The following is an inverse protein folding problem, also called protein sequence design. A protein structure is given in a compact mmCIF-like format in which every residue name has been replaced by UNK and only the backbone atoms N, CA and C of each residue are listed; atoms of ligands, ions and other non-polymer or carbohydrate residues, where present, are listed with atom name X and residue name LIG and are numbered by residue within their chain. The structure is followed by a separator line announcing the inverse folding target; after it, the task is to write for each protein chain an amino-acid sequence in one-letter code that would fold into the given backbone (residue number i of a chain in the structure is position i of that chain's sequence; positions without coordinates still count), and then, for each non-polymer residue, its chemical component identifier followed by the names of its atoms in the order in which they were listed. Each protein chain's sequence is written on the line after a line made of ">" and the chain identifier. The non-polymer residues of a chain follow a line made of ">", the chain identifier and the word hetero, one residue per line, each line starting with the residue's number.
data_IF_758914952284
#
_entry.id   IF_758914952284
#
_cell.length_a   1.000
_cell.length_b   1.000
_cell.length_c   1.000
_cell.angle_alpha   90.00
_cell.angle_beta   90.00
_cell.angle_gamma   90.00
#
_symmetry.space_group_name_H-M   'P 1'
#
loop_
_entity.id
_entity.type
_entity.pdbx_description
1 polymer ?
#
# COMPACT_ATOMS: atom_id res chain seq x y z
N UNK A 1 -35.80 60.96 41.41
CA UNK A 1 -35.09 61.35 39.58
C UNK A 1 -33.94 60.31 39.39
N UNK A 2 -34.16 59.30 39.00
CA UNK A 2 -32.69 58.23 39.15
C UNK A 2 -33.05 57.67 37.36
N UNK A 3 -31.40 58.18 37.05
CA UNK A 3 -31.51 57.57 35.44
C UNK A 3 -30.51 56.23 35.52
N UNK A 4 -31.29 55.21 35.51
CA UNK A 4 -30.45 53.94 34.79
C UNK A 4 -30.21 53.75 33.19
N UNK A 5 -28.79 53.80 33.19
CA UNK A 5 -28.13 53.44 31.61
C UNK A 5 -28.32 51.57 31.77
N UNK A 6 -29.51 51.65 30.50
CA UNK A 6 -28.77 49.89 30.01
C UNK A 6 -27.86 49.59 29.27
N UNK A 7 -26.79 49.23 29.21
CA UNK A 7 -25.99 48.13 28.77
C UNK A 7 -26.13 47.61 28.12
N UNK A 8 -26.45 47.44 26.53
CA UNK A 8 -26.59 46.98 25.28
C UNK A 8 -25.40 46.12 25.31
N UNK A 9 -24.96 45.20 25.74
CA UNK A 9 -23.99 43.86 25.18
C UNK A 9 -24.48 43.64 23.73
N UNK A 10 -23.12 43.69 23.18
CA UNK A 10 -23.59 43.29 21.80
C UNK A 10 -23.00 41.85 21.45
N UNK A 11 -23.26 41.04 20.79
CA UNK A 11 -22.93 39.69 21.12
C UNK A 11 -21.80 39.44 19.75
N UNK A 12 -20.71 39.07 20.46
CA UNK A 12 -19.46 39.09 20.11
C UNK A 12 -19.91 37.92 18.86
N UNK A 13 -19.12 37.80 16.93
CA UNK A 13 -19.05 37.54 16.78
C UNK A 13 -18.41 36.00 16.94
N UNK A 14 -19.55 34.87 16.84
CA UNK A 14 -18.41 33.45 16.76
C UNK A 14 -17.68 33.36 15.77
N UNK A 15 -16.62 33.23 15.64
CA UNK A 15 -15.67 32.66 14.60
C UNK A 15 -15.76 31.26 14.16
N UNK A 16 -16.67 30.69 13.65
CA UNK A 16 -16.61 29.21 13.28
C UNK A 16 -15.35 28.76 12.73
N UNK A 17 -14.33 28.56 13.28
CA UNK A 17 -13.00 27.70 12.87
C UNK A 17 -13.51 26.51 12.31
N UNK A 18 -14.05 26.19 11.13
CA UNK A 18 -14.56 24.91 10.86
C UNK A 18 -12.90 24.42 10.85
N UNK A 19 -12.58 23.29 11.32
CA UNK A 19 -12.14 22.40 11.69
C UNK A 19 -11.48 21.32 10.32
N UNK A 20 -10.41 21.36 9.63
CA UNK A 20 -10.26 20.57 7.79
C UNK A 20 -10.76 19.25 8.80
N UNK A 21 -12.20 18.50 8.48
CA UNK A 21 -11.86 17.35 8.25
C UNK A 21 -11.43 16.66 7.31
N UNK A 22 -9.87 16.33 7.51
CA UNK A 22 -9.30 15.45 7.00
C UNK A 22 -9.93 13.54 7.18
N UNK A 23 -11.22 14.07 6.76
CA UNK A 23 -12.11 12.25 6.69
C UNK A 23 -11.40 11.99 5.32
N UNK A 24 -10.77 10.87 5.09
CA UNK A 24 -10.43 9.84 3.99
C UNK A 24 -11.89 9.63 3.98
N UNK A 25 -12.61 10.25 2.57
CA UNK A 25 -13.35 9.65 1.90
C UNK A 25 -13.19 8.25 1.64
N UNK A 26 -14.18 7.38 1.44
CA UNK A 26 -14.25 5.59 1.58
C UNK A 26 -14.83 5.68 0.03
N UNK A 27 -14.20 4.95 -1.38
CA UNK A 27 -14.92 4.72 -1.80
C UNK A 27 -15.44 3.27 -1.86
N UNK A 28 -16.83 3.02 -2.58
CA UNK A 28 -17.66 1.44 -2.37
C UNK A 28 -17.75 1.55 -4.16
N UNK A 29 -17.19 -0.03 -4.63
CA UNK A 29 -17.45 -0.43 -5.96
C UNK A 29 -17.70 -1.95 -6.33
N UNK A 30 -18.63 -2.18 -7.03
CA UNK A 30 -19.12 -3.32 -7.33
C UNK A 30 -18.16 -3.98 -8.34
N UNK A 31 -17.51 -4.96 -8.40
CA UNK A 31 -16.92 -5.55 -9.35
C UNK A 31 -17.41 -7.16 -9.82
N UNK A 32 -16.76 -7.57 -10.66
CA UNK A 32 -16.71 -9.23 -10.97
C UNK A 32 -15.76 -9.71 -10.82
N UNK A 33 -14.37 -9.29 -11.09
CA UNK A 33 -12.57 -9.99 -10.84
C UNK A 33 -12.74 -10.20 -9.72
N UNK A 34 -12.32 -11.21 -9.06
CA UNK A 34 -11.74 -11.86 -7.34
C UNK A 34 -10.71 -10.95 -7.36
N UNK A 35 -10.82 -10.84 -5.71
CA UNK A 35 -9.02 -10.00 -5.14
C UNK A 35 -8.02 -11.05 -5.64
N UNK A 36 -7.10 -10.41 -5.90
CA UNK A 36 -5.61 -10.97 -6.55
C UNK A 36 -5.33 -11.33 -5.41
N UNK A 37 -5.08 -11.23 -3.79
CA UNK A 37 -3.76 -10.96 -3.37
C UNK A 37 -4.87 -12.57 -2.02
N UNK A 38 -5.48 -12.43 -1.61
CA UNK A 38 -6.07 -12.79 -0.47
C UNK A 38 -7.78 -12.86 -0.59
N UNK A 39 -8.17 -14.11 -0.25
CA UNK A 39 -9.58 -14.25 0.37
C UNK A 39 -9.41 -15.18 1.61
N UNK A 40 -10.39 -15.19 2.48
CA UNK A 40 -11.03 -15.68 3.91
C UNK A 40 -11.96 -15.79 3.73
N UNK A 41 -12.24 -17.29 3.98
CA UNK A 41 -14.03 -17.86 3.80
C UNK A 41 -14.09 -18.15 4.91
N UNK A 42 -15.24 -17.64 5.66
CA UNK A 42 -15.30 -18.41 7.07
C UNK A 42 -16.81 -18.88 6.62
N UNK A 43 -16.88 -20.63 7.19
CA UNK A 43 -18.14 -21.34 7.10
C UNK A 43 -19.00 -21.73 7.74
N UNK A 44 -18.37 -20.82 9.24
CA UNK A 44 -19.38 -20.84 10.23
C UNK A 44 -19.35 -19.42 11.02
N UNK A 45 -19.85 -18.65 10.74
CA UNK A 45 -20.05 -16.94 10.74
C UNK A 45 -20.44 -16.61 12.30
N UNK A 46 -21.71 -17.50 12.65
CA UNK A 46 -22.77 -17.31 13.44
C UNK A 46 -21.73 -17.95 14.97
N UNK A 47 -20.92 -19.08 14.19
CA UNK A 47 -20.34 -19.54 15.50
C UNK A 47 -19.13 -18.77 15.99
N UNK A 48 -18.25 -18.43 14.65
CA UNK A 48 -17.44 -17.10 15.42
C UNK A 48 -17.53 -16.05 16.05
N UNK A 49 -19.22 -15.77 16.06
CA UNK A 49 -19.76 -14.58 16.72
C UNK A 49 -20.43 -15.13 18.52
N UNK A 50 -20.56 -16.38 18.28
CA UNK A 50 -20.61 -16.97 19.74
C UNK A 50 -19.25 -17.22 20.51
N UNK A 51 -17.81 -17.47 20.04
CA UNK A 51 -17.23 -17.43 20.89
C UNK A 51 -16.38 -16.53 21.85
N UNK A 52 -17.46 -15.28 21.31
CA UNK A 52 -16.80 -13.89 22.16
C UNK A 52 -15.30 -13.41 22.20
N UNK A 53 -14.85 -13.99 20.65
CA UNK A 53 -13.91 -13.25 20.31
C UNK A 53 -13.91 -11.58 19.80
N UNK A 54 -13.31 -10.63 20.32
CA UNK A 54 -13.24 -9.45 19.40
C UNK A 54 -12.84 -9.48 18.35
N UNK A 55 -12.01 -10.05 18.02
CA UNK A 55 -11.02 -10.46 16.37
C UNK A 55 -11.00 -11.43 15.94
N UNK A 56 -11.08 -12.03 15.08
CA UNK A 56 -10.44 -12.59 14.40
C UNK A 56 -9.27 -12.27 13.33
N UNK A 57 -8.10 -13.07 13.30
CA UNK A 57 -6.56 -13.09 12.55
C UNK A 57 -6.40 -14.15 11.43
N UNK A 58 -6.70 -13.64 10.44
CA UNK A 58 -6.12 -14.60 9.31
C UNK A 58 -5.10 -15.45 9.39
N UNK A 59 -4.79 -16.53 8.02
CA UNK A 59 -3.86 -16.77 7.61
C UNK A 59 -2.77 -15.39 7.14
N UNK A 60 -1.25 -15.45 7.02
CA UNK A 60 -0.75 -14.90 6.47
C UNK A 60 -0.76 -14.83 4.82
N UNK A 61 -0.49 -13.82 4.21
CA UNK A 61 -0.35 -13.37 3.01
C UNK A 61 0.68 -12.90 2.25
N UNK A 62 1.25 -13.43 1.13
CA UNK A 62 2.34 -11.79 0.61
C UNK A 62 2.02 -11.21 -0.91
N UNK A 63 1.89 -10.06 -0.48
CA UNK A 63 1.99 -9.15 -1.65
C UNK A 63 2.80 -8.16 -1.57
N UNK A 64 3.72 -7.48 -2.61
CA UNK A 64 4.38 -6.47 -2.76
C UNK A 64 5.99 -7.11 -2.24
N UNK A 65 6.64 -7.86 -1.88
CA UNK A 65 7.37 -8.14 -1.17
C UNK A 65 7.61 -8.24 0.59
N UNK A 66 5.79 -7.93 0.86
CA UNK A 66 5.77 -8.02 2.47
C UNK A 66 4.86 -8.90 3.22
N UNK A 67 4.80 -9.58 3.81
CA UNK A 67 3.70 -10.20 4.37
C UNK A 67 2.37 -9.42 4.92
N UNK A 68 1.50 -10.24 5.03
CA UNK A 68 -0.12 -9.20 5.60
C UNK A 68 -0.89 -10.12 5.84
N UNK A 69 -1.60 -9.69 6.76
CA UNK A 69 -3.09 -10.90 7.31
C UNK A 69 -4.31 -9.83 7.23
N UNK A 70 -5.18 -10.79 7.17
CA UNK A 70 -6.55 -9.76 7.90
C UNK A 70 -6.65 -9.83 9.03
N UNK A 71 -7.50 -8.34 9.55
CA UNK A 71 -7.59 -8.43 11.36
C UNK A 71 -9.38 -8.20 11.01
N UNK A 72 -10.26 -9.27 11.63
CA UNK A 72 -11.99 -9.38 11.22
C UNK A 72 -11.82 -9.01 12.68
N UNK A 73 -12.79 -7.94 12.69
CA UNK A 73 -13.88 -7.76 13.94
C UNK A 73 -15.18 -8.19 13.15
N UNK A 74 -16.26 -9.10 13.31
CA UNK A 74 -17.56 -9.73 13.51
C UNK A 74 -18.80 -8.35 13.58
N UNK A 75 -18.55 -8.06 15.06
CA UNK A 75 -19.55 -7.56 15.52
C UNK A 75 -18.99 -6.19 15.63
N UNK A 76 -17.84 -5.62 14.95
CA UNK A 76 -17.25 -4.15 14.80
C UNK A 76 -16.31 -4.11 16.03
N UNK A 77 -15.17 -3.10 15.68
CA UNK A 77 -14.62 -2.61 16.61
C UNK A 77 -14.81 -1.67 17.81
N UNK A 78 -15.22 -1.43 18.81
CA UNK A 78 -15.89 -0.99 19.79
C UNK A 78 -15.07 0.18 20.06
N UNK A 79 -13.70 0.17 20.10
CA UNK A 79 -12.46 0.87 20.13
C UNK A 79 -12.28 2.27 19.45
N UNK A 80 -13.16 1.80 18.22
CA UNK A 80 -13.13 2.82 16.96
C UNK A 80 -14.17 3.35 16.46
N UNK A 81 -15.37 2.80 17.31
CA UNK A 81 -16.57 3.52 17.02
C UNK A 81 -16.90 2.55 15.62
N UNK A 82 -16.82 1.83 15.86
CA UNK A 82 -17.02 0.24 14.79
C UNK A 82 -18.11 -0.48 15.40
N UNK A 83 -19.35 -0.04 16.13
CA UNK A 83 -20.53 -0.60 16.66
C UNK A 83 -21.27 -1.14 15.18
N UNK A 84 -22.10 -2.08 15.26
CA UNK A 84 -23.48 -2.45 14.17
C UNK A 84 -22.79 -2.30 12.50
N UNK A 85 -21.45 -2.26 12.70
CA UNK A 85 -20.99 -2.83 11.44
C UNK A 85 -19.48 -4.03 11.63
N UNK A 86 -19.59 -4.61 10.43
CA UNK A 86 -18.13 -5.55 10.55
C UNK A 86 -17.28 -4.65 10.43
N UNK A 87 -16.30 -4.43 11.11
CA UNK A 87 -14.44 -3.77 10.68
C UNK A 87 -13.57 -4.69 10.10
N UNK A 88 -12.83 -4.45 9.20
CA UNK A 88 -11.87 -4.99 8.14
C UNK A 88 -10.56 -4.14 8.64
N UNK A 89 -9.31 -4.60 8.71
CA UNK A 89 -8.33 -4.39 8.35
C UNK A 89 -7.25 -5.33 8.15
N UNK A 90 -6.47 -4.69 7.37
CA UNK A 90 -5.15 -5.16 6.85
C UNK A 90 -4.27 -4.42 8.12
N UNK A 91 -3.04 -5.98 8.16
CA UNK A 91 -1.92 -5.37 8.84
C UNK A 91 -0.72 -6.01 8.55
N UNK A 92 0.32 -5.77 8.28
CA UNK A 92 1.69 -5.76 8.31
C UNK A 92 2.50 -6.74 8.89
N UNK A 93 3.04 -8.45 8.77
CA UNK A 93 3.64 -9.06 10.34
C UNK A 93 4.60 -9.27 9.26
N UNK A 94 5.10 -10.08 10.80
CA UNK A 94 6.78 -10.77 10.14
C UNK A 94 7.89 -9.61 10.23
N UNK A 95 7.47 -8.71 10.84
CA UNK A 95 8.11 -7.29 11.02
C UNK A 95 9.85 -6.93 11.77
N UNK A 96 9.78 -8.16 12.29
CA UNK A 96 10.89 -8.35 13.43
C UNK A 96 12.45 -8.31 12.46
N UNK A 97 12.41 -8.74 11.35
CA UNK A 97 13.82 -8.50 10.59
C UNK A 97 13.88 -7.76 10.14
N UNK A 98 13.13 -6.29 10.37
CA UNK A 98 12.98 -4.85 9.27
C UNK A 98 14.09 -3.96 10.43
N UNK A 99 14.68 -2.69 9.58
CA UNK A 99 15.62 -1.94 10.28
C UNK A 99 14.62 -1.50 11.32
N UNK A 100 15.17 -0.67 12.55
CA UNK A 100 14.65 0.36 12.92
C UNK A 100 13.95 1.74 12.23
N UNK A 101 12.82 2.29 12.57
CA UNK A 101 12.12 2.74 12.18
C UNK A 101 11.74 2.09 10.85
N UNK A 102 11.60 1.10 10.24
CA UNK A 102 10.96 0.72 9.05
C UNK A 102 9.63 1.74 8.41
N UNK A 103 10.03 2.04 7.43
CA UNK A 103 8.65 2.53 6.44
C UNK A 103 8.08 1.43 5.62
N UNK A 104 6.65 0.72 5.24
CA UNK A 104 6.01 0.22 3.91
C UNK A 104 4.60 1.30 3.63
N UNK A 105 4.59 1.80 2.29
CA UNK A 105 3.58 2.75 1.55
C UNK A 105 2.92 1.56 1.05
N UNK A 106 1.74 1.52 1.04
CA UNK A 106 1.08 0.67 0.55
C UNK A 106 -0.21 1.12 -0.27
N UNK A 107 -1.38 1.35 -1.13
CA UNK A 107 -2.41 1.51 -1.18
C UNK A 107 -3.28 -0.22 -0.87
N UNK A 108 -4.57 -0.19 -0.76
CA UNK A 108 -4.97 -1.44 -0.36
C UNK A 108 -6.58 -1.12 -1.00
N UNK A 109 -7.31 -2.31 -1.05
CA UNK A 109 -8.60 -2.72 -1.45
C UNK A 109 -8.62 -3.74 -0.25
N UNK A 110 -10.11 -3.88 0.16
CA UNK A 110 -10.59 -5.04 1.00
C UNK A 110 -12.17 -4.79 0.21
N UNK A 111 -12.50 -6.62 0.41
CA UNK A 111 -13.48 -6.92 -0.38
C UNK A 111 -14.39 -7.52 0.71
N UNK A 112 -16.19 -8.05 0.69
CA UNK A 112 -16.54 -8.45 0.74
C UNK A 112 -17.38 -9.16 -0.39
N UNK A 113 -17.79 -10.74 -0.66
CA UNK A 113 -18.15 -11.58 -1.60
C UNK A 113 -19.71 -11.31 -1.45
N UNK A 114 -20.69 -11.05 -2.48
CA UNK A 114 -21.74 -11.10 -2.75
C UNK A 114 -21.91 -12.76 -3.36
N UNK A 115 -22.46 -13.63 -3.11
CA UNK A 115 -22.79 -14.69 -3.54
C UNK A 115 -23.68 -15.01 -4.33
N UNK A 116 -24.69 -14.30 -4.31
CA UNK A 116 -25.82 -14.62 -5.17
C UNK A 116 -25.49 -14.26 -6.44
N UNK A 117 -25.33 -12.73 -6.65
CA UNK A 117 -25.33 -11.76 -7.78
C UNK A 117 -23.53 -12.43 -8.30
N UNK A 118 -22.37 -12.78 -7.73
CA UNK A 118 -21.27 -13.51 -7.91
C UNK A 118 -20.50 -12.03 -8.41
N UNK A 119 -20.72 -11.25 -7.35
CA UNK A 119 -19.79 -9.83 -7.44
C UNK A 119 -19.06 -9.62 -6.05
N UNK A 120 -17.80 -8.69 -6.05
CA UNK A 120 -17.36 -8.60 -5.11
C UNK A 120 -17.87 -7.17 -4.63
N UNK A 121 -17.86 -6.49 -3.49
CA UNK A 121 -18.41 -5.36 -2.80
C UNK A 121 -16.84 -4.87 -2.35
N UNK A 122 -16.47 -3.85 -2.67
CA UNK A 122 -15.06 -3.79 -3.24
C UNK A 122 -14.95 -1.97 -1.73
N UNK A 123 -13.94 -1.69 -1.19
CA UNK A 123 -13.65 -0.65 -0.24
C UNK A 123 -12.12 -0.17 -0.13
N UNK A 124 -11.93 1.00 -0.60
CA UNK A 124 -10.80 1.62 -0.50
C UNK A 124 -10.94 2.68 -0.42
N UNK A 125 -9.49 3.31 0.08
CA UNK A 125 -9.64 4.61 0.21
C UNK A 125 -9.85 5.47 -1.08
N UNK A 126 -10.76 6.65 -1.22
CA UNK A 126 -10.72 7.24 -2.04
C UNK A 126 -9.35 8.00 -2.63
N UNK A 127 -9.14 8.23 -4.16
CA UNK A 127 -8.31 8.95 -5.04
C UNK A 127 -6.86 7.70 -4.68
N UNK A 128 -6.92 6.94 -4.37
CA UNK A 128 -6.01 5.83 -3.92
C UNK A 128 -4.64 6.27 -3.03
N UNK A 129 -5.78 6.92 -2.03
CA UNK A 129 -4.71 7.37 -0.91
C UNK A 129 -3.73 6.40 -0.06
N UNK A 130 -2.07 6.38 -0.06
CA UNK A 130 -1.36 6.34 -0.10
C UNK A 130 -1.43 5.90 1.78
N UNK A 131 -1.09 4.58 2.05
CA UNK A 131 -0.93 4.31 3.83
C UNK A 131 0.34 3.92 3.99
N UNK A 132 0.72 4.86 5.01
CA UNK A 132 1.87 4.26 5.97
C UNK A 132 1.90 3.62 7.23
N UNK A 133 2.67 2.14 7.03
CA UNK A 133 2.81 0.99 7.47
C UNK A 133 4.48 1.87 8.27
N UNK A 134 4.43 1.36 9.62
CA UNK A 134 5.48 1.43 9.91
C UNK A 134 5.72 0.73 11.56
N UNK A 135 6.40 0.66 12.17
CA UNK A 135 6.73 0.29 14.12
C UNK A 135 5.52 0.34 14.71
N UNK A 136 5.09 1.31 14.83
CA UNK A 136 3.98 2.30 15.93
C UNK A 136 2.44 1.98 15.02
N UNK A 137 2.38 2.06 14.00
CA UNK A 137 0.89 2.09 12.71
C UNK A 137 1.19 0.65 12.41
N UNK A 138 1.04 -0.79 12.40
CA UNK A 138 1.05 -1.59 12.02
C UNK A 138 -0.34 -1.93 11.02
N UNK A 139 -1.64 -1.52 10.98
CA UNK A 139 -2.63 -1.48 10.70
C UNK A 139 -3.28 -0.76 10.50
N UNK A 140 -3.78 -0.97 9.07
CA UNK A 140 -4.65 0.06 8.12
C UNK A 140 -6.22 -0.46 8.02
N UNK A 141 -7.20 0.08 8.00
CA UNK A 141 -8.94 -0.58 7.41
C UNK A 141 -9.84 0.46 7.51
N UNK A 142 -10.78 0.05 7.77
CA UNK A 142 -12.23 0.59 8.04
C UNK A 142 -13.27 0.13 8.93
N UNK A 143 -12.91 1.01 9.79
CA UNK A 143 -13.86 0.93 11.35
C UNK A 143 -15.32 0.98 10.40
N UNK A 144 -15.99 1.01 10.25
CA UNK A 144 -17.30 0.47 9.20
C UNK A 144 -17.18 0.48 7.85
N UNK A 145 -16.63 -0.94 7.87
CA UNK A 145 -16.64 -1.54 6.45
C UNK A 145 -17.81 -2.34 6.11
N UNK A 146 -18.66 -3.08 6.89
CA UNK A 146 -20.32 -2.86 6.28
C UNK A 146 -21.46 -3.09 7.52
N UNK A 147 -22.23 -2.61 7.08
CA UNK A 147 -23.16 -2.49 8.09
C UNK A 147 -23.61 -3.86 8.11
N UNK A 148 -24.11 -4.56 9.77
CA UNK A 148 -24.72 -5.77 10.06
C UNK A 148 -26.05 -6.35 9.84
N UNK A 149 -26.34 -5.30 9.28
CA UNK A 149 -28.13 -4.76 8.76
C UNK A 149 -28.14 -5.24 7.18
N UNK A 150 -26.83 -4.89 6.47
CA UNK A 150 -26.98 -5.11 5.53
C UNK A 150 -26.45 -6.50 5.19
N UNK A 151 -25.03 -7.12 5.83
CA UNK A 151 -24.62 -8.23 5.79
C UNK A 151 -25.76 -9.21 6.22
N UNK A 152 -26.20 -8.97 7.20
CA UNK A 152 -27.61 -10.11 7.57
C UNK A 152 -28.55 -10.23 6.46
N UNK A 153 -29.04 -9.50 5.76
CA UNK A 153 -29.67 -9.29 5.14
C UNK A 153 -29.20 -10.24 3.83
N UNK A 154 -30.46 -11.65 3.58
CA UNK A 154 -30.08 -12.60 2.87
C UNK A 154 -29.98 -12.21 1.02
N UNK A 155 -30.91 -11.06 0.47
CA UNK A 155 -30.90 -10.56 -0.78
C UNK A 155 -29.74 -10.14 -1.17
N UNK A 156 -28.88 -9.50 0.10
CA UNK A 156 -27.78 -8.71 -0.30
C UNK A 156 -26.36 -9.77 -0.50
N UNK A 157 -26.78 -11.03 -0.42
CA UNK A 157 -25.50 -12.25 -0.63
C UNK A 157 -24.78 -12.48 0.16
N UNK A 158 -24.10 -11.47 1.21
CA UNK A 158 -23.20 -11.27 1.95
C UNK A 158 -22.96 -12.83 2.72
N UNK A 159 -24.16 -13.47 3.49
CA UNK A 159 -24.27 -14.18 4.45
C UNK A 159 -25.16 -14.81 3.88
N UNK A 160 -24.06 -16.23 3.48
CA UNK A 160 -25.23 -17.47 2.82
C UNK A 160 -25.16 -18.82 3.36
N UNK A 161 -25.91 -18.91 3.93
CA UNK A 161 -25.40 -20.47 4.88
C UNK A 161 -24.75 -20.82 5.22
N UNK A 162 -24.73 -19.45 6.38
CA UNK A 162 -23.38 -19.16 7.67
C UNK A 162 -22.01 -18.83 6.81
N UNK A 163 -22.11 -18.46 5.62
CA UNK A 163 -20.65 -18.72 5.12
C UNK A 163 -20.80 -17.29 4.22
N UNK A 164 -19.17 -16.66 4.69
CA UNK A 164 -18.76 -15.18 4.34
C UNK A 164 -17.67 -15.27 3.99
N UNK A 165 -17.33 -14.15 2.49
CA UNK A 165 -16.06 -14.53 2.44
C UNK A 165 -15.46 -12.87 2.05
N UNK A 166 -14.59 -12.66 2.91
CA UNK A 166 -13.49 -11.54 2.77
C UNK A 166 -12.33 -11.73 1.92
N UNK A 167 -11.93 -10.61 1.42
CA UNK A 167 -10.62 -10.14 0.35
C UNK A 167 -9.90 -9.28 0.45
N UNK A 168 -8.71 -9.48 0.19
CA UNK A 168 -7.49 -8.00 0.24
C UNK A 168 -6.86 -8.40 -1.10
N UNK A 169 -6.50 -7.15 -1.62
CA UNK A 169 -5.61 -6.41 -2.59
C UNK A 169 -4.95 -5.40 -2.10
N UNK A 170 -3.61 -5.91 -2.54
CA UNK A 170 -2.13 -4.99 -1.63
C UNK A 170 -1.45 -4.09 -2.78
N UNK A 171 -0.86 -3.03 -3.12
CA UNK A 171 0.02 -2.59 -4.01
C UNK A 171 0.73 -1.90 -3.33
N UNK A 172 2.13 -2.52 -2.84
CA UNK A 172 3.27 -1.73 -2.18
C UNK A 172 3.86 -0.62 -3.00
N UNK A 173 3.73 0.19 -2.58
CA UNK A 173 5.29 1.73 -3.43
C UNK A 173 5.89 1.93 -2.71
N UNK A 174 7.41 1.34 -3.70
CA UNK A 174 9.14 1.42 -3.85
C UNK A 174 8.64 3.02 -3.75
N UNK A 175 9.89 3.29 -2.37
CA UNK A 175 10.52 5.07 -2.70
C UNK A 175 11.67 4.79 -3.50
N UNK A 176 11.90 3.70 -4.55
CA UNK A 176 13.34 3.69 -4.87
C UNK A 176 12.99 4.52 -6.00
N UNK A 177 12.84 5.80 -6.24
CA UNK A 177 13.02 6.94 -7.76
C UNK A 177 14.34 6.10 -8.06
N UNK A 178 14.36 5.92 -9.29
CA UNK A 178 15.39 4.95 -10.11
C UNK A 178 15.82 6.09 -10.50
N UNK A 179 17.18 7.20 -10.12
CA UNK A 179 17.93 8.19 -10.53
C UNK A 179 18.80 7.42 -10.85
N UNK A 180 18.53 7.95 -12.93
CA UNK A 180 20.03 8.22 -13.65
C UNK A 180 20.27 8.85 -14.07
N UNK A 181 22.01 9.01 -13.74
CA UNK A 181 22.89 10.24 -13.69
C UNK A 181 23.54 10.44 -15.27
N UNK A 182 23.28 10.79 -16.05
CA UNK A 182 23.66 11.14 -17.28
C UNK A 182 25.38 12.35 -17.00
N UNK A 183 26.33 12.04 -17.15
CA UNK A 183 27.62 12.44 -17.17
C UNK A 183 28.63 12.98 -18.60
N UNK A 184 28.52 13.83 -18.91
CA UNK A 184 28.77 14.29 -19.99
C UNK A 184 29.97 15.33 -19.58
N UNK A 185 31.39 14.17 -20.21
CA UNK A 185 33.01 15.35 -20.01
C UNK A 185 33.25 16.09 -20.91
N UNK A 186 32.97 18.15 -20.58
CA UNK A 186 33.38 18.58 -21.60
C UNK A 186 34.95 18.64 -21.85
N UNK A 187 35.08 17.91 -23.12
CA UNK A 187 36.66 17.15 -23.42
C UNK A 187 37.83 17.15 -22.94
N UNK A 188 37.87 16.07 -22.54
CA UNK A 188 39.31 15.31 -22.19
C UNK A 188 39.76 16.07 -22.56
N UNK A 189 40.98 16.26 -21.36
CA UNK A 189 42.38 17.03 -21.46
C UNK A 189 43.26 16.17 -22.46
N UNK A 190 43.65 15.34 -22.62
CA UNK A 190 43.96 14.23 -23.23
C UNK A 190 43.35 13.34 -24.40
N UNK A 191 43.58 14.26 -25.43
CA UNK A 191 42.43 13.87 -26.58
C UNK A 191 42.71 12.73 -27.99
N UNK A 192 44.41 12.63 -27.75
CA UNK A 192 44.96 11.02 -28.11
C UNK A 192 45.53 10.32 -26.95
N UNK A 193 45.12 8.92 -27.56
CA UNK A 193 45.28 7.79 -27.00
C UNK A 193 46.34 6.30 -27.88
N UNK A 194 47.41 6.73 -27.60
CA UNK A 194 48.22 5.55 -28.82
C UNK A 194 48.29 4.37 -27.93
N UNK A 195 48.06 3.30 -29.04
CA UNK A 195 48.14 1.70 -28.38
C UNK A 195 49.18 1.06 -29.45
N UNK A 196 50.40 0.86 -29.22
CA UNK A 196 51.11 0.17 -30.01
C UNK A 196 50.45 -1.25 -30.03
N UNK A 197 50.20 -2.22 -31.14
CA UNK A 197 49.93 -3.55 -31.52
C UNK A 197 51.69 -4.27 -31.84
N UNK A 198 51.99 -5.12 -31.49
CA UNK A 198 53.55 -5.70 -31.55
C UNK A 198 52.82 -6.72 -32.26
N UNK A 199 53.25 -7.40 -33.40
CA UNK A 199 53.45 -8.34 -34.20
C UNK A 199 52.15 -8.80 -34.83
N UNK A 200 51.24 -7.72 -35.20
CA UNK A 200 50.03 -7.79 -35.87
C UNK A 200 50.33 -8.70 -36.55
N UNK A 201 50.96 -8.79 -37.71
CA UNK A 201 51.03 -9.69 -38.87
C UNK A 201 51.14 -11.28 -38.42
N UNK A 202 51.40 -11.37 -37.23
CA UNK A 202 52.02 -12.86 -37.11
C UNK A 202 50.62 -13.36 -35.64
N UNK A 203 49.95 -12.72 -35.71
CA UNK A 203 48.50 -13.20 -34.88
C UNK A 203 47.74 -13.67 -35.20
N UNK A 204 47.47 -15.10 -34.88
CA UNK A 204 46.13 -15.62 -35.38
C UNK A 204 45.28 -14.86 -35.96
N UNK A 205 44.63 -15.04 -36.77
CA UNK A 205 42.90 -14.13 -37.76
C UNK A 205 41.82 -14.16 -36.72
N UNK A 206 41.90 -15.00 -35.28
CA UNK A 206 41.21 -15.45 -34.77
C UNK A 206 40.51 -15.49 -33.00
N UNK A 207 41.56 -13.88 -32.80
CA UNK A 207 42.27 -14.17 -31.43
C UNK A 207 41.71 -12.47 -31.36
N UNK A 208 40.98 -11.89 -30.62
CA UNK A 208 40.54 -10.54 -30.12
C UNK A 208 41.78 -9.97 -29.25
N UNK A 209 42.11 -8.88 -29.29
CA UNK A 209 42.96 -8.00 -29.12
C UNK A 209 42.52 -6.60 -28.38
N UNK A 210 43.04 -6.91 -27.19
CA UNK A 210 42.63 -5.91 -25.77
C UNK A 210 43.26 -4.73 -25.67
N UNK A 211 43.26 -3.45 -25.71
CA UNK A 211 44.78 -2.79 -24.83
C UNK A 211 44.16 -2.31 -23.68
N UNK A 212 44.93 -1.99 -23.13
CA UNK A 212 45.19 -1.53 -21.88
C UNK A 212 43.81 -0.73 -21.50
N UNK A 213 43.48 -0.59 -20.05
CA UNK A 213 42.49 0.05 -19.23
C UNK A 213 42.72 1.97 -19.75
N UNK A 214 42.08 2.46 -20.19
CA UNK A 214 42.43 3.83 -20.72
C UNK A 214 41.03 4.41 -19.58
N UNK A 215 41.35 5.70 -18.83
CA UNK A 215 40.99 6.25 -18.01
C UNK A 215 40.52 7.63 -18.17
N UNK A 216 39.24 7.84 -18.77
CA UNK A 216 38.54 9.32 -19.28
C UNK A 216 38.06 9.78 -18.47
N UNK A 217 37.72 10.99 -17.84
CA UNK A 217 36.74 10.80 -16.63
C UNK A 217 36.80 9.70 -15.68
N UNK A 218 35.49 9.66 -14.91
CA UNK A 218 35.62 8.20 -14.39
C UNK A 218 35.40 6.89 -14.87
N UNK A 219 35.27 7.09 -16.15
CA UNK A 219 34.62 6.01 -17.16
C UNK A 219 36.18 5.55 -17.75
N UNK A 220 36.03 3.86 -17.20
CA UNK A 220 36.88 3.37 -18.08
C UNK A 220 36.85 2.28 -19.34
N UNK A 221 37.77 2.88 -20.52
CA UNK A 221 37.54 2.29 -22.01
C UNK A 221 38.82 1.31 -22.02
N UNK A 222 38.38 0.21 -22.93
CA UNK A 222 39.39 -0.78 -23.26
C UNK A 222 38.98 -0.54 -25.12
N UNK A 223 40.20 -0.73 -25.96
CA UNK A 223 40.05 -0.51 -27.52
C UNK A 223 39.90 -2.41 -27.62
N UNK A 224 39.04 -2.68 -28.83
CA UNK A 224 39.06 -4.14 -29.07
C UNK A 224 39.40 -4.14 -30.51
N UNK A 225 40.11 -5.13 -30.93
CA UNK A 225 41.06 -4.87 -32.18
C UNK A 225 40.76 -6.46 -32.62
N UNK A 226 40.22 -6.76 -33.56
CA UNK A 226 40.36 -8.23 -34.25
C UNK A 226 41.36 -8.09 -35.63
N UNK A 227 42.21 -8.56 -35.39
CA UNK A 227 43.10 -8.53 -36.80
C UNK A 227 42.94 -9.51 -37.60
#
# INVERSE_FOLDING_TARGET
>A
MVLNKENFDKPKPEVMATKPSNEIVITRTARHFRPTHFLLKIQSYSLLCETGVEKYESGVFEAGGHKWRLSLYPKGNKKMNGTDHISLYLSIVDTEKYSLGWEVYATFKLFVFDQIRDKFLTIQDAEGTIRRFHDIKMEWGFDKFLPLDSFNVLPNGYLVNDCCVFGAEVFVHERSAKRDNLSMIKEPSNRIMTWKIENFSTQQDKVPIYSRIYVVGDLKWKLLVYP
#
